data_IF_851392673166
#
_entry.id   IF_851392673166
#
_cell.length_a   1.000
_cell.length_b   1.000
_cell.length_c   1.000
_cell.angle_alpha   90.00
_cell.angle_beta   90.00
_cell.angle_gamma   90.00
#
_symmetry.space_group_name_H-M   'P 1'
#
loop_
_entity.id
_entity.type
_entity.pdbx_description
1 polymer ?
#
# COMPACT_ATOMS: atom_id res chain seq x y z
N UNK A 1 -52.41 -69.30 41.05
CA UNK A 1 -52.04 -69.47 42.63
C UNK A 1 -50.78 -70.30 42.40
N UNK A 2 -49.60 -69.36 42.98
CA UNK A 2 -48.36 -69.48 43.16
C UNK A 2 -47.35 -69.25 42.28
N UNK A 3 -46.18 -68.54 42.61
CA UNK A 3 -45.75 -67.71 43.69
C UNK A 3 -44.66 -67.33 43.40
N UNK A 4 -44.17 -65.74 43.81
CA UNK A 4 -43.15 -64.72 43.67
C UNK A 4 -42.08 -65.42 43.92
N UNK A 5 -40.93 -64.84 43.70
CA UNK A 5 -39.46 -64.90 44.52
C UNK A 5 -38.63 -63.54 43.56
N UNK A 6 -38.68 -62.62 44.84
CA UNK A 6 -37.94 -62.07 45.14
C UNK A 6 -36.43 -61.88 44.62
N UNK A 7 -35.47 -61.06 43.82
CA UNK A 7 -34.12 -61.08 43.68
C UNK A 7 -32.82 -61.23 44.20
N UNK A 8 -31.79 -61.34 44.18
CA UNK A 8 -31.36 -59.97 43.76
C UNK A 8 -30.12 -59.67 42.63
N UNK A 9 -29.74 -58.87 42.39
CA UNK A 9 -28.76 -57.90 41.52
C UNK A 9 -28.26 -58.47 40.46
N UNK A 10 -28.33 -57.45 39.35
CA UNK A 10 -27.75 -57.76 38.43
C UNK A 10 -26.79 -56.50 38.64
N UNK A 11 -25.33 -56.74 38.18
CA UNK A 11 -24.38 -55.86 38.27
C UNK A 11 -24.70 -54.47 37.10
N UNK A 12 -24.88 -53.26 37.76
CA UNK A 12 -24.52 -52.41 36.85
C UNK A 12 -23.57 -52.54 35.35
N UNK A 13 -24.19 -52.26 34.43
CA UNK A 13 -23.24 -51.90 33.55
C UNK A 13 -22.27 -51.33 33.84
N UNK A 14 -21.10 -51.34 34.03
CA UNK A 14 -19.99 -50.23 34.18
C UNK A 14 -20.29 -48.82 33.36
N UNK A 15 -20.13 -47.69 33.54
CA UNK A 15 -20.43 -46.58 32.11
C UNK A 15 -18.83 -46.53 32.09
N UNK A 16 -18.58 -47.18 31.16
CA UNK A 16 -17.50 -46.76 30.18
C UNK A 16 -17.68 -45.41 29.75
N UNK A 17 -16.78 -44.37 30.94
CA UNK A 17 -17.23 -42.79 30.99
C UNK A 17 -15.56 -42.88 29.83
N UNK A 18 -16.58 -43.49 28.60
CA UNK A 18 -15.90 -42.56 27.29
C UNK A 18 -16.36 -41.22 26.32
N UNK A 19 -16.29 -40.43 27.05
CA UNK A 19 -16.78 -38.99 26.89
C UNK A 19 -16.41 -38.78 25.22
N UNK A 20 -17.56 -39.47 24.41
CA UNK A 20 -17.46 -38.89 23.21
C UNK A 20 -16.24 -37.88 22.83
N UNK A 21 -15.22 -38.35 21.74
CA UNK A 21 -14.39 -37.00 20.88
C UNK A 21 -15.83 -35.71 20.91
N UNK A 22 -16.96 -36.38 20.61
CA UNK A 22 -17.72 -35.38 20.29
C UNK A 22 -18.20 -33.93 21.35
N UNK A 23 -18.27 -34.35 22.51
CA UNK A 23 -18.52 -33.39 23.64
C UNK A 23 -17.29 -32.49 23.69
N UNK A 24 -15.86 -33.01 23.67
CA UNK A 24 -15.00 -31.97 24.26
C UNK A 24 -14.25 -31.31 22.87
N UNK A 25 -14.91 -30.14 23.16
CA UNK A 25 -14.14 -28.78 22.57
C UNK A 25 -13.34 -29.11 21.74
N UNK A 26 -12.14 -28.63 22.63
CA UNK A 26 -10.96 -28.71 22.08
C UNK A 26 -10.38 -29.37 21.71
N UNK A 27 -10.86 -30.78 21.56
CA UNK A 27 -10.34 -32.02 20.63
C UNK A 27 -10.79 -31.56 19.87
N UNK A 28 -12.42 -30.97 19.24
CA UNK A 28 -12.26 -30.65 17.91
C UNK A 28 -11.85 -29.92 17.35
N UNK A 29 -11.96 -28.64 18.04
CA UNK A 29 -10.62 -27.93 17.48
C UNK A 29 -9.48 -28.16 16.69
N UNK A 30 -9.02 -29.17 17.32
CA UNK A 30 -7.25 -29.85 17.16
C UNK A 30 -7.85 -30.31 15.83
N UNK A 31 -9.11 -31.19 15.51
CA UNK A 31 -9.36 -31.93 14.54
C UNK A 31 -9.52 -31.05 13.16
N UNK A 32 -10.01 -29.61 13.50
CA UNK A 32 -10.49 -28.44 12.89
C UNK A 32 -9.43 -27.81 12.20
N UNK A 33 -8.16 -27.76 12.90
CA UNK A 33 -6.79 -27.06 12.50
C UNK A 33 -6.36 -27.19 11.36
N UNK A 34 -6.47 -28.45 10.50
CA UNK A 34 -5.91 -29.34 9.17
C UNK A 34 -6.91 -28.89 8.28
N UNK A 35 -8.49 -28.41 8.69
CA UNK A 35 -9.65 -28.66 7.36
C UNK A 35 -9.35 -26.90 6.70
N UNK A 36 -10.07 -27.24 5.75
CA UNK A 36 -10.31 -25.50 5.10
C UNK A 36 -11.07 -24.59 5.57
N UNK A 37 -10.61 -23.35 5.50
CA UNK A 37 -11.92 -22.47 6.01
C UNK A 37 -13.28 -22.70 5.09
N UNK A 38 -13.37 -22.89 4.61
CA UNK A 38 -14.65 -23.53 3.42
C UNK A 38 -15.73 -24.82 4.18
N UNK A 39 -14.77 -25.56 4.52
CA UNK A 39 -15.17 -27.07 5.21
C UNK A 39 -15.44 -26.51 6.93
N UNK A 40 -14.94 -25.84 7.63
CA UNK A 40 -15.58 -25.74 8.84
C UNK A 40 -16.58 -25.07 8.96
N UNK A 41 -16.62 -23.73 7.80
CA UNK A 41 -17.88 -22.98 7.55
C UNK A 41 -18.93 -23.57 7.40
N UNK A 42 -19.29 -24.67 6.14
CA UNK A 42 -20.40 -25.49 6.19
C UNK A 42 -20.32 -26.43 7.11
N UNK A 43 -19.42 -27.27 8.26
CA UNK A 43 -19.71 -27.75 9.54
C UNK A 43 -20.38 -26.70 10.32
N UNK A 44 -20.18 -25.50 10.78
CA UNK A 44 -20.56 -24.68 11.34
C UNK A 44 -22.23 -24.91 11.12
N UNK A 45 -22.64 -24.57 9.45
CA UNK A 45 -23.90 -24.15 9.25
C UNK A 45 -24.46 -25.81 9.90
N UNK A 46 -24.44 -27.03 9.21
CA UNK A 46 -24.97 -28.31 9.43
C UNK A 46 -24.76 -28.92 10.91
N UNK A 47 -24.20 -27.65 11.96
CA UNK A 47 -24.02 -27.82 13.38
C UNK A 47 -25.01 -27.58 13.98
N UNK A 48 -25.72 -27.63 15.03
CA UNK A 48 -26.57 -27.27 15.65
C UNK A 48 -26.03 -25.70 16.49
N UNK A 49 -27.02 -25.22 16.64
CA UNK A 49 -26.20 -23.78 17.53
C UNK A 49 -26.02 -23.99 18.81
N UNK A 50 -24.82 -23.74 19.53
CA UNK A 50 -24.66 -23.89 20.61
C UNK A 50 -24.38 -25.50 21.08
N UNK A 51 -23.82 -26.44 20.18
CA UNK A 51 -23.08 -27.75 20.02
C UNK A 51 -22.21 -27.74 20.27
N UNK A 52 -21.39 -28.72 20.94
CA UNK A 52 -19.89 -28.72 21.40
C UNK A 52 -18.90 -28.54 19.57
N UNK A 53 -19.76 -29.09 18.69
CA UNK A 53 -19.20 -29.02 17.24
C UNK A 53 -19.23 -27.45 16.62
N UNK A 54 -20.65 -26.94 17.08
CA UNK A 54 -20.97 -25.36 16.25
C UNK A 54 -19.57 -24.40 17.30
N UNK A 55 -19.44 -24.80 18.50
CA UNK A 55 -18.06 -24.17 18.85
C UNK A 55 -16.89 -23.78 18.82
N UNK A 56 -16.44 -25.40 18.31
CA UNK A 56 -15.47 -25.61 18.04
C UNK A 56 -15.11 -25.02 16.68
N UNK A 57 -16.25 -25.53 15.58
CA UNK A 57 -16.14 -24.99 14.14
C UNK A 57 -16.30 -23.27 14.50
N UNK A 58 -16.87 -22.36 15.27
CA UNK A 58 -16.91 -21.24 15.89
C UNK A 58 -15.30 -20.44 16.28
N UNK A 59 -14.54 -21.24 16.92
CA UNK A 59 -13.66 -20.32 17.71
C UNK A 59 -12.64 -20.75 16.82
N UNK A 60 -12.80 -21.73 15.95
CA UNK A 60 -11.39 -22.19 14.67
C UNK A 60 -11.85 -20.76 13.81
N UNK A 61 -12.95 -20.24 13.40
CA UNK A 61 -13.15 -19.35 12.45
C UNK A 61 -12.50 -18.39 13.03
N UNK A 62 -13.41 -17.97 14.13
CA UNK A 62 -12.80 -16.48 15.19
C UNK A 62 -10.79 -16.32 15.16
N UNK A 63 -10.52 -17.84 15.44
CA UNK A 63 -9.09 -17.59 15.46
C UNK A 63 -8.42 -17.15 14.11
N UNK A 64 -8.95 -17.97 12.93
CA UNK A 64 -8.62 -17.79 11.52
C UNK A 64 -8.81 -15.94 11.13
N UNK A 65 -9.81 -15.78 11.16
CA UNK A 65 -10.28 -14.40 10.99
C UNK A 65 -9.78 -13.10 11.47
N UNK A 66 -9.35 -13.72 12.89
CA UNK A 66 -8.23 -12.32 13.55
C UNK A 66 -7.25 -12.62 13.19
N UNK A 67 -6.53 -13.82 12.91
CA UNK A 67 -5.13 -13.89 12.15
C UNK A 67 -5.51 -13.06 10.90
N UNK A 68 -5.80 -13.09 10.13
CA UNK A 68 -5.99 -12.43 8.47
C UNK A 68 -6.21 -10.91 8.89
N UNK A 69 -6.91 -10.72 10.22
CA UNK A 69 -7.40 -9.25 9.88
C UNK A 69 -5.95 -8.25 11.03
N UNK A 70 -5.11 -9.20 11.71
CA UNK A 70 -3.83 -9.03 12.32
C UNK A 70 -2.75 -9.21 11.13
N UNK A 71 -2.77 -9.67 10.24
CA UNK A 71 -1.95 -9.70 9.03
C UNK A 71 -2.11 -8.70 7.97
N UNK A 72 -3.21 -8.41 7.81
CA UNK A 72 -4.14 -7.53 6.88
C UNK A 72 -3.39 -5.84 7.27
N UNK A 73 -3.59 -5.98 8.76
CA UNK A 73 -3.41 -4.67 9.54
C UNK A 73 -1.62 -4.35 9.51
N UNK A 74 -0.85 -5.55 9.32
CA UNK A 74 0.78 -5.20 9.27
C UNK A 74 0.92 -4.93 7.76
N UNK A 75 -0.01 -5.56 6.43
CA UNK A 75 0.79 -5.30 5.52
C UNK A 75 -0.14 -3.72 5.12
N UNK A 76 -0.92 -3.08 5.75
CA UNK A 76 -1.15 -1.72 5.93
C UNK A 76 -0.38 -0.73 6.20
N UNK A 77 0.23 -1.55 7.51
CA UNK A 77 1.20 -0.89 8.32
C UNK A 77 2.17 -0.74 7.63
N UNK A 78 2.67 -1.40 6.58
CA UNK A 78 3.76 -1.60 5.89
C UNK A 78 3.68 -0.50 4.39
N UNK A 79 2.60 -0.83 4.03
CA UNK A 79 2.24 -0.12 2.84
C UNK A 79 2.04 1.78 3.32
N UNK A 80 1.40 2.04 4.19
CA UNK A 80 1.64 3.62 5.02
C UNK A 80 2.94 4.09 5.24
N UNK A 81 4.05 3.00 5.25
CA UNK A 81 5.29 3.46 5.65
C UNK A 81 5.92 3.99 4.81
N UNK A 82 5.37 2.85 3.49
CA UNK A 82 6.31 3.19 2.17
C UNK A 82 5.62 4.21 1.58
N UNK A 83 4.23 4.58 1.57
CA UNK A 83 3.09 5.48 1.19
C UNK A 83 4.23 7.22 1.95
N UNK A 84 4.29 7.16 3.15
CA UNK A 84 4.99 8.47 3.86
C UNK A 84 6.64 8.62 2.86
N UNK A 85 7.53 7.59 2.91
CA UNK A 85 8.43 7.63 2.16
C UNK A 85 8.48 8.16 1.08
N UNK A 86 7.44 7.73 0.58
CA UNK A 86 7.21 8.03 -1.06
C UNK A 86 6.91 9.87 -1.41
N UNK A 87 5.54 9.63 -0.49
CA UNK A 87 5.83 11.58 -0.10
C UNK A 87 6.51 12.47 0.09
N UNK A 88 7.55 12.46 1.04
CA UNK A 88 9.17 12.47 1.25
C UNK A 88 9.55 12.58 0.32
N UNK A 89 9.97 11.76 -0.55
CA UNK A 89 10.55 11.95 -2.13
C UNK A 89 10.10 12.71 -2.90
N UNK A 90 8.34 12.82 -2.91
CA UNK A 90 7.45 13.89 -3.97
C UNK A 90 8.01 15.54 -3.42
N UNK A 91 8.02 15.32 -1.81
CA UNK A 91 8.08 16.89 -1.59
C UNK A 91 9.56 17.09 -2.29
N UNK A 92 10.58 16.84 -1.62
CA UNK A 92 12.33 16.71 -2.24
C UNK A 92 12.14 17.09 -3.74
N UNK A 93 11.32 16.23 -4.19
CA UNK A 93 11.01 16.41 -6.08
C UNK A 93 11.19 18.09 -5.98
N UNK A 94 9.90 18.36 -5.76
CA UNK A 94 9.32 19.49 -5.66
C UNK A 94 9.82 20.62 -5.76
N UNK A 95 10.60 20.55 -4.27
CA UNK A 95 11.35 21.19 -4.36
C UNK A 95 12.90 21.50 -5.06
N UNK A 96 13.13 20.62 -5.57
CA UNK A 96 13.94 20.74 -6.72
C UNK A 96 13.70 21.15 -7.81
N UNK A 97 12.36 20.40 -8.15
CA UNK A 97 12.05 21.24 -9.58
C UNK A 97 11.85 22.96 -9.29
N UNK A 98 11.41 23.43 -8.40
CA UNK A 98 10.83 24.80 -8.08
C UNK A 98 12.60 25.58 -8.13
N UNK A 99 13.32 25.29 -7.05
CA UNK A 99 14.81 25.48 -7.83
C UNK A 99 15.12 25.64 -8.83
N UNK A 100 15.44 24.48 -9.49
CA UNK A 100 15.58 24.08 -11.20
C UNK A 100 14.58 25.17 -12.12
N UNK A 101 13.62 25.51 -11.44
CA UNK A 101 12.51 26.63 -12.38
C UNK A 101 12.90 28.26 -11.96
N UNK A 102 13.62 28.34 -11.15
CA UNK A 102 14.18 29.60 -10.67
C UNK A 102 15.18 29.84 -11.15
N UNK A 103 16.19 29.05 -11.22
CA UNK A 103 17.33 28.98 -11.92
C UNK A 103 17.21 29.30 -13.65
N UNK A 104 16.88 28.53 -14.24
CA UNK A 104 15.63 28.66 -15.57
C UNK A 104 15.30 30.43 -15.78
N UNK A 105 14.47 30.44 -14.84
CA UNK A 105 14.41 32.12 -15.48
C UNK A 105 15.31 33.42 -14.57
N UNK A 106 15.96 32.88 -14.09
CA UNK A 106 17.27 33.68 -14.27
C UNK A 106 17.90 33.63 -15.34
N UNK A 107 18.66 32.42 -15.87
CA UNK A 107 18.69 32.38 -16.80
C UNK A 107 18.56 32.84 -17.81
N UNK A 108 17.08 32.77 -18.30
CA UNK A 108 16.46 33.38 -19.25
C UNK A 108 16.32 35.39 -19.16
N UNK A 109 16.19 35.80 -17.92
CA UNK A 109 16.43 37.53 -17.23
C UNK A 109 17.76 37.33 -17.87
N UNK A 110 18.71 36.93 -17.53
CA UNK A 110 20.48 37.21 -17.87
C UNK A 110 20.65 37.23 -19.36
N UNK A 111 19.94 36.52 -19.76
CA UNK A 111 19.98 35.91 -21.55
C UNK A 111 19.19 37.20 -22.25
N UNK A 112 18.26 37.61 -21.73
CA UNK A 112 17.43 38.68 -22.02
C UNK A 112 18.59 40.85 -21.97
N UNK A 113 18.89 40.12 -20.95
CA UNK A 113 19.45 41.35 -20.71
C UNK A 113 21.09 41.35 -21.77
N UNK A 114 21.99 40.34 -21.93
CA UNK A 114 22.57 40.26 -22.73
C UNK A 114 22.00 40.20 -24.00
N UNK A 115 21.16 39.95 -24.87
CA UNK A 115 20.45 39.92 -25.67
C UNK A 115 20.23 41.70 -25.89
N UNK A 116 20.02 41.98 -25.03
CA UNK A 116 19.75 43.73 -25.66
C UNK A 116 21.11 44.69 -25.43
N UNK A 117 21.83 44.20 -24.70
CA UNK A 117 23.32 44.69 -24.87
C UNK A 117 23.85 44.44 -26.51
N UNK A 118 23.48 43.20 -26.90
CA UNK A 118 23.98 43.04 -27.77
C UNK A 118 23.59 43.51 -29.37
N UNK A 119 21.90 43.92 -28.69
CA UNK A 119 21.39 44.84 -29.64
C UNK A 119 21.87 46.07 -30.19
N UNK A 120 22.29 46.59 -28.99
CA UNK A 120 23.13 48.26 -28.91
C UNK A 120 24.26 48.10 -29.82
N UNK A 121 24.70 47.25 -29.23
CA UNK A 121 26.09 46.75 -30.13
C UNK A 121 26.17 46.48 -31.26
N UNK A 122 25.03 45.88 -32.30
CA UNK A 122 25.02 45.80 -33.29
C UNK A 122 24.82 47.30 -34.19
N UNK A 123 23.61 47.69 -33.25
CA UNK A 123 23.08 49.06 -34.08
C UNK A 123 24.79 49.93 -33.95
N UNK A 124 25.65 50.60 -33.00
CA UNK A 124 26.45 51.29 -32.46
C UNK A 124 27.06 50.39 -33.84
N UNK A 125 27.86 49.25 -34.51
CA UNK A 125 28.17 48.84 -35.47
C UNK A 125 27.44 49.13 -37.32
N UNK A 126 26.81 48.92 -36.95
CA UNK A 126 26.14 49.32 -38.24
C UNK A 126 26.31 50.82 -38.49
N UNK A 127 25.98 51.75 -37.46
CA UNK A 127 26.18 53.48 -37.47
C UNK A 127 27.61 53.62 -37.90
N UNK A 128 28.67 53.03 -37.27
CA UNK A 128 29.79 53.19 -37.51
C UNK A 128 30.19 53.18 -39.35
N UNK A 129 30.17 51.66 -39.64
CA UNK A 129 30.16 51.00 -40.90
C UNK A 129 29.59 52.02 -41.74
N UNK A 130 28.43 52.56 -41.81
CA UNK A 130 27.56 53.88 -42.25
C UNK A 130 28.81 54.73 -42.51
N UNK A 131 29.54 55.61 -41.62
CA UNK A 131 30.11 56.27 -41.76
C UNK A 131 31.21 56.56 -42.32
N UNK A 132 31.84 55.15 -42.08
CA UNK A 132 32.97 55.05 -42.59
C UNK A 132 32.68 54.95 -44.62
N UNK A 133 31.48 53.96 -44.93
CA UNK A 133 31.45 54.12 -46.11
C UNK A 133 31.33 55.08 -46.46
N UNK A 134 30.23 56.17 -46.56
CA UNK A 134 30.27 57.70 -46.80
C UNK A 134 31.58 58.45 -46.58
N UNK A 135 32.04 58.28 -46.00
CA UNK A 135 33.67 58.94 -45.49
C UNK A 135 34.42 58.61 -47.36
N UNK A 136 34.11 57.33 -47.17
CA UNK A 136 34.78 56.43 -48.43
C UNK A 136 34.56 57.17 -49.70
N UNK A 137 32.84 57.08 -49.89
CA UNK A 137 32.67 57.47 -51.07
C UNK A 137 32.50 58.86 -51.28
N UNK A 138 33.01 59.68 -50.34
CA UNK A 138 33.48 61.16 -50.56
C UNK A 138 35.26 61.33 -50.73
N UNK A 139 35.53 60.22 -50.23
CA UNK A 139 37.21 60.53 -50.42
C UNK A 139 37.51 60.20 -52.12
N UNK A 140 36.80 59.05 -52.74
CA UNK A 140 36.77 58.84 -53.83
C UNK A 140 36.00 59.95 -55.21
N UNK A 141 34.72 60.38 -54.16
CA UNK A 141 34.30 61.49 -55.66
C UNK A 141 34.81 62.91 -55.46
N UNK A 142 35.96 62.96 -54.43
CA UNK A 142 36.97 64.45 -54.03
C UNK A 142 38.59 64.35 -54.89
N UNK A 143 38.54 62.91 -55.10
CA UNK A 143 39.99 62.61 -55.57
C UNK A 143 39.38 62.58 -57.22
N UNK A 144 38.22 62.68 -57.84
CA UNK A 144 37.77 62.50 -58.87
C UNK A 144 37.66 63.83 -59.73
#
# INVERSE_FOLDING_TARGET
MAVFIDDPTVPEARGGDEAKPADNVPALVELLRNRSYAEIRQRMYDSAPGSPWWTACRSELDLRNGQQAAEASLAMSRASEKMRASVQHFEQLADTLREATNDVADLLRGTKEAGRRLEIAVYVTIGVTLVQFFNLIFEVFRRR
#
